data_IF_971400357322
#
_entry.id   IF_971400357322
#
_cell.length_a   1.000
_cell.length_b   1.000
_cell.length_c   1.000
_cell.angle_alpha   90.00
_cell.angle_beta   90.00
_cell.angle_gamma   90.00
#
_symmetry.space_group_name_H-M   'P 1'
#
loop_
_entity.id
_entity.type
_entity.pdbx_description
1 polymer ?
#
# COMPACT_ATOMS: atom_id res chain seq x y z
N UNK A 1 -17.53 -17.71 38.12
CA UNK A 1 -17.98 -16.89 36.60
C UNK A 1 -17.35 -15.74 36.61
N UNK A 2 -16.28 -15.20 36.21
CA UNK A 2 -15.55 -14.03 35.92
C UNK A 2 -13.86 -14.17 34.99
N UNK A 3 -13.19 -15.37 34.93
CA UNK A 3 -12.75 -15.51 34.03
C UNK A 3 -12.90 -15.47 33.07
N UNK A 4 -13.87 -16.35 32.39
CA UNK A 4 -14.35 -16.09 30.85
C UNK A 4 -14.16 -15.07 30.26
N UNK A 5 -14.72 -13.85 30.89
CA UNK A 5 -14.48 -12.54 30.78
C UNK A 5 -13.13 -11.83 30.72
N UNK A 6 -12.50 -12.14 31.55
CA UNK A 6 -11.38 -12.01 31.67
C UNK A 6 -10.19 -12.33 30.41
N UNK A 7 -10.11 -13.41 30.06
CA UNK A 7 -9.77 -14.46 28.88
C UNK A 7 -10.89 -13.94 27.90
N UNK A 8 -11.74 -13.41 27.20
CA UNK A 8 -12.32 -12.58 26.38
C UNK A 8 -11.91 -11.59 25.87
N UNK A 9 -11.39 -10.49 27.36
CA UNK A 9 -11.45 -9.20 27.27
C UNK A 9 -9.74 -9.04 26.63
N UNK A 10 -8.92 -10.06 27.57
CA UNK A 10 -7.84 -10.23 26.69
C UNK A 10 -7.40 -10.72 25.30
N UNK A 11 -8.20 -11.58 25.14
CA UNK A 11 -8.28 -12.16 23.77
C UNK A 11 -8.47 -11.03 22.43
N UNK A 12 -9.29 -10.11 22.65
CA UNK A 12 -9.73 -8.97 22.13
C UNK A 12 -8.55 -7.84 22.47
N UNK A 13 -8.14 -7.64 23.12
CA UNK A 13 -6.98 -6.36 23.29
C UNK A 13 -5.50 -7.14 22.43
N UNK A 14 -5.76 -8.56 22.33
CA UNK A 14 -4.29 -8.79 21.38
C UNK A 14 -4.98 -9.05 19.68
N UNK A 15 -5.93 -9.50 19.52
CA UNK A 15 -7.04 -9.10 18.40
C UNK A 15 -6.32 -7.56 17.82
N UNK A 16 -6.89 -6.70 18.11
CA UNK A 16 -6.71 -4.97 17.83
C UNK A 16 -5.81 -5.08 17.62
N UNK A 17 -3.84 -4.98 18.87
CA UNK A 17 -2.41 -5.59 18.53
C UNK A 17 -2.54 -5.15 17.51
N UNK A 18 -2.67 -6.55 17.00
CA UNK A 18 -2.45 -7.41 15.81
C UNK A 18 -2.88 -6.87 14.45
N UNK A 19 -4.61 -5.90 14.60
CA UNK A 19 -4.82 -5.58 13.61
C UNK A 19 -4.15 -4.42 13.47
N UNK A 20 -4.23 -2.84 14.57
CA UNK A 20 -3.66 -1.94 14.51
C UNK A 20 -2.25 -1.54 13.01
N UNK A 21 -1.54 -3.23 13.24
CA UNK A 21 -0.04 -3.10 12.51
C UNK A 21 -0.78 -2.80 10.82
N UNK A 22 -1.20 -3.58 10.23
CA UNK A 22 -1.52 -3.62 9.30
C UNK A 22 -2.01 -2.74 8.40
N UNK A 23 -2.94 -1.52 9.04
CA UNK A 23 -3.58 -0.41 8.32
C UNK A 23 -2.53 0.62 7.96
N UNK A 24 -1.24 0.02 8.08
CA UNK A 24 0.21 0.90 8.02
C UNK A 24 0.69 0.51 6.57
N UNK A 25 0.31 -0.12 6.19
CA UNK A 25 0.77 0.07 4.28
C UNK A 25 0.95 1.26 3.68
N UNK A 26 1.88 1.67 4.57
CA UNK A 26 2.31 3.56 3.84
C UNK A 26 2.30 3.09 2.15
N UNK A 27 1.38 4.42 2.03
CA UNK A 27 1.08 4.21 0.09
C UNK A 27 1.82 4.19 -0.28
N UNK A 28 3.05 5.05 -0.43
CA UNK A 28 4.49 4.44 -0.31
C UNK A 28 5.17 3.25 -0.79
N UNK A 29 4.78 2.44 0.48
CA UNK A 29 5.43 1.02 -0.10
C UNK A 29 4.48 -0.33 -0.99
N UNK A 30 2.66 0.66 -0.69
CA UNK A 30 2.03 -0.29 -1.57
C UNK A 30 2.52 0.29 -3.11
N UNK A 31 2.63 1.94 -3.42
CA UNK A 31 3.27 1.98 -4.94
C UNK A 31 4.57 0.90 -5.17
N UNK A 32 5.96 1.23 -4.40
CA UNK A 32 7.06 0.57 -4.72
C UNK A 32 6.80 -1.17 -5.05
N UNK A 33 5.87 -1.24 -4.27
CA UNK A 33 5.47 -3.31 -4.86
C UNK A 33 4.95 -3.37 -5.65
N UNK A 34 4.10 -2.00 -6.47
CA UNK A 34 3.82 -2.14 -7.92
C UNK A 34 4.70 -1.58 -9.19
N UNK A 35 5.80 -1.62 -8.60
CA UNK A 35 7.18 -0.93 -9.17
C UNK A 35 6.56 0.23 -9.59
N UNK A 36 5.59 1.26 -8.60
CA UNK A 36 5.42 2.53 -9.12
C UNK A 36 6.33 3.78 -8.05
N UNK A 37 6.00 5.07 -8.70
CA UNK A 37 6.70 5.94 -8.39
C UNK A 37 6.09 6.74 -8.02
N UNK A 38 6.31 7.56 -6.74
CA UNK A 38 5.62 8.24 -5.74
C UNK A 38 5.80 10.07 -6.80
N UNK A 39 4.57 10.57 -7.23
CA UNK A 39 4.92 12.00 -7.84
C UNK A 39 4.01 12.58 -7.43
N UNK A 40 4.31 14.06 -7.08
CA UNK A 40 3.52 15.56 -6.21
C UNK A 40 2.86 15.61 -7.47
N UNK A 41 1.65 16.26 -7.60
CA UNK A 41 0.87 16.17 -8.74
C UNK A 41 0.16 15.04 -9.58
N UNK A 42 0.06 15.30 -10.53
CA UNK A 42 -0.39 14.82 -11.94
C UNK A 42 0.90 13.75 -12.32
N UNK A 43 0.55 12.35 -12.87
CA UNK A 43 1.71 12.05 -13.56
C UNK A 43 2.08 12.25 -14.77
N UNK A 44 3.66 12.05 -14.82
CA UNK A 44 3.69 12.92 -16.53
C UNK A 44 3.70 11.52 -17.27
N UNK A 45 2.87 11.78 -18.43
CA UNK A 45 3.11 10.92 -19.61
C UNK A 45 4.44 10.40 -19.99
N UNK A 46 5.07 8.63 -20.53
CA UNK A 46 4.15 7.57 -19.97
C UNK A 46 3.40 6.99 -18.88
N UNK A 47 3.21 7.69 -17.47
CA UNK A 47 2.85 7.49 -16.61
C UNK A 47 1.69 7.07 -16.32
N UNK A 48 1.39 5.86 -15.74
CA UNK A 48 -0.20 6.13 -15.45
C UNK A 48 -0.73 5.92 -14.31
N UNK A 49 -1.86 6.96 -13.78
CA UNK A 49 -2.33 7.18 -12.15
C UNK A 49 -2.87 5.29 -11.94
N UNK A 50 -1.97 5.47 -10.67
CA UNK A 50 -2.37 3.74 -9.86
C UNK A 50 -3.09 4.13 -8.61
N UNK A 51 -2.78 5.11 -8.19
CA UNK A 51 -3.47 5.29 -6.81
C UNK A 51 -2.31 6.65 -6.23
N UNK A 52 -2.62 6.79 -4.58
CA UNK A 52 -1.96 7.83 -4.43
C UNK A 52 -0.92 7.45 -3.46
N UNK A 53 0.00 8.22 -2.79
CA UNK A 53 1.56 7.91 -2.10
C UNK A 53 1.05 8.66 -0.63
N UNK A 54 0.06 9.73 -0.73
CA UNK A 54 -0.26 10.49 0.74
C UNK A 54 -0.88 11.54 -0.01
N UNK A 55 -0.40 13.10 1.14
CA UNK A 55 -1.57 13.85 0.71
C UNK A 55 -1.84 14.65 -0.40
N UNK A 56 -0.67 14.62 -1.06
CA UNK A 56 -0.91 15.38 -2.66
C UNK A 56 0.18 14.69 -3.42
N UNK A 57 0.65 13.16 -3.12
CA UNK A 57 1.26 12.91 -4.13
C UNK A 57 0.44 11.24 -4.96
N UNK A 58 0.82 11.25 -6.33
CA UNK A 58 0.28 10.10 -6.68
C UNK A 58 0.99 8.99 -6.81
N UNK A 59 0.50 7.84 -6.64
CA UNK A 59 1.53 6.79 -7.10
C UNK A 59 1.33 6.85 -9.16
N UNK A 60 2.59 6.57 -9.69
CA UNK A 60 2.35 6.74 -11.17
C UNK A 60 3.42 5.77 -11.38
N UNK A 61 2.82 4.52 -12.34
CA UNK A 61 3.08 3.43 -13.03
C UNK A 61 3.90 3.48 -14.56
N UNK A 62 4.70 3.37 -14.53
CA UNK A 62 5.35 3.18 -16.41
C UNK A 62 4.66 1.36 -16.98
N UNK A 63 4.13 1.30 -17.49
CA UNK A 63 3.93 0.16 -18.42
C UNK A 63 4.85 0.12 -19.69
N UNK A 64 5.67 -0.80 -19.83
CA UNK A 64 6.50 -0.96 -21.05
C UNK A 64 6.14 -2.43 -21.47
N UNK A 65 5.94 -2.84 -22.72
CA UNK A 65 5.75 -3.94 -24.05
C UNK A 65 6.89 -4.66 -24.32
N UNK A 66 6.83 -5.82 -23.09
CA UNK A 66 8.52 -6.40 -23.41
C UNK A 66 7.97 -8.13 -23.58
N UNK A 67 8.12 -8.44 -25.42
CA UNK A 67 7.44 -9.66 -25.74
C UNK A 67 5.60 -9.67 -25.54
N UNK A 68 5.28 -8.64 -25.45
CA UNK A 68 3.63 -8.51 -25.72
C UNK A 68 3.41 -9.24 -24.31
N UNK A 69 3.99 -8.60 -23.10
CA UNK A 69 3.80 -8.58 -22.07
C UNK A 69 3.86 -7.27 -21.22
N UNK A 70 2.97 -6.49 -20.45
CA UNK A 70 2.99 -5.15 -19.80
C UNK A 70 3.88 -5.47 -18.68
N UNK A 71 5.08 -5.33 -18.61
CA UNK A 71 5.66 -4.92 -17.24
C UNK A 71 5.54 -3.74 -16.73
N UNK A 72 5.35 -3.67 -15.27
CA UNK A 72 5.62 -2.50 -14.79
C UNK A 72 7.07 -1.88 -14.09
N UNK A 73 7.60 -0.83 -15.23
CA UNK A 73 9.21 -0.53 -14.66
C UNK A 73 8.62 0.66 -13.09
N UNK A 74 10.27 -0.09 -12.56
CA UNK A 74 10.71 0.54 -11.41
C UNK A 74 11.29 1.88 -11.61
N UNK A 75 11.56 2.92 -11.29
CA UNK A 75 12.41 3.56 -11.32
C UNK A 75 13.45 3.87 -10.06
N UNK A 76 14.48 3.26 -10.21
CA UNK A 76 16.03 3.08 -9.01
C UNK A 76 16.09 4.52 -8.59
#
# INVERSE_FOLDING_TARGET
MRILYLLLVVLFVVVQGVAGQSYLSSPIRACRIRRGICFFGRCPQPYHHVGSCGLRSSCCVRYVEVQGIPIAMAES
#
